data_IF_133367463344
#
_entry.id   IF_133367463344
#
_cell.length_a   1.000
_cell.length_b   1.000
_cell.length_c   1.000
_cell.angle_alpha   90.00
_cell.angle_beta   90.00
_cell.angle_gamma   90.00
#
_symmetry.space_group_name_H-M   'P 1'
#
loop_
_entity.id
_entity.type
_entity.pdbx_description
1 polymer ?
#
# COMPACT_ATOMS: atom_id res chain seq x y z
N UNK A 1 28.85 18.94 40.74
CA UNK A 1 29.41 18.48 42.52
C UNK A 1 28.07 17.86 43.04
N UNK A 2 27.32 17.19 43.29
CA UNK A 2 26.30 17.13 44.41
C UNK A 2 26.34 15.92 44.89
N UNK A 3 27.46 15.81 46.47
CA UNK A 3 27.41 14.63 47.03
C UNK A 3 26.34 14.67 47.69
N UNK A 4 25.26 13.92 47.24
CA UNK A 4 24.07 13.37 48.45
C UNK A 4 24.39 12.25 49.32
N UNK A 5 24.85 12.35 50.28
CA UNK A 5 25.09 11.38 51.12
C UNK A 5 24.17 10.48 51.12
N UNK A 6 24.48 8.87 51.10
CA UNK A 6 23.91 7.55 50.75
C UNK A 6 23.83 7.69 52.40
N UNK A 7 22.17 8.39 52.83
CA UNK A 7 21.81 7.58 54.37
C UNK A 7 20.76 6.16 54.50
N UNK A 8 21.49 5.25 54.00
CA UNK A 8 21.13 4.18 54.02
C UNK A 8 21.29 3.96 55.27
N UNK A 9 20.43 3.77 56.50
CA UNK A 9 20.06 3.45 57.63
C UNK A 9 20.63 1.62 57.79
N UNK A 10 20.26 1.13 57.15
CA UNK A 10 19.91 0.01 56.95
C UNK A 10 21.25 -1.28 56.91
N UNK A 11 21.11 -2.74 57.32
CA UNK A 11 21.82 -3.59 57.47
C UNK A 11 22.94 -3.79 56.13
N UNK A 12 24.40 -3.67 56.43
CA UNK A 12 25.23 -4.43 55.33
C UNK A 12 24.54 -5.42 54.13
N UNK A 13 23.65 -6.51 54.56
CA UNK A 13 23.39 -7.06 53.10
C UNK A 13 22.37 -6.35 52.54
N UNK A 14 21.29 -5.53 53.43
CA UNK A 14 21.00 -4.39 52.40
C UNK A 14 21.22 -3.50 51.36
N UNK A 15 22.76 -2.88 52.00
CA UNK A 15 23.54 -2.20 50.95
C UNK A 15 23.48 -2.68 49.84
N UNK A 16 24.51 -4.19 49.93
CA UNK A 16 24.81 -4.84 48.50
C UNK A 16 23.48 -5.47 47.71
N UNK A 17 22.50 -5.49 48.59
CA UNK A 17 20.64 -5.77 47.64
C UNK A 17 20.43 -4.46 46.91
N UNK A 18 20.75 -3.79 47.40
CA UNK A 18 20.18 -2.14 46.73
C UNK A 18 21.17 -1.99 45.68
N UNK A 19 22.34 -2.09 45.69
CA UNK A 19 23.67 -1.99 44.82
C UNK A 19 23.45 -2.91 43.81
N UNK A 20 22.57 -3.92 43.64
CA UNK A 20 22.45 -5.23 42.86
C UNK A 20 20.57 -4.43 41.77
N UNK A 21 19.80 -3.85 42.71
CA UNK A 21 18.91 -3.77 41.89
C UNK A 21 18.80 -2.08 41.59
N UNK A 22 20.01 -1.25 41.72
CA UNK A 22 20.17 -0.18 41.09
C UNK A 22 20.66 -0.34 40.01
N UNK A 23 21.84 -1.56 39.95
CA UNK A 23 22.16 -1.78 38.62
C UNK A 23 21.53 -2.33 37.67
N UNK A 24 20.44 -3.07 38.25
CA UNK A 24 19.21 -3.45 37.10
C UNK A 24 18.32 -2.49 36.74
N UNK A 25 18.30 -1.40 37.70
CA UNK A 25 17.48 0.00 37.06
C UNK A 25 18.11 0.46 36.14
N UNK A 26 19.39 0.54 36.28
CA UNK A 26 20.24 1.70 35.17
C UNK A 26 20.56 0.76 33.84
N UNK A 27 20.77 -0.74 33.92
CA UNK A 27 20.45 -1.47 32.66
C UNK A 27 19.15 -1.30 32.38
N UNK A 28 18.50 -1.68 33.06
CA UNK A 28 17.08 -1.14 32.32
C UNK A 28 16.58 -0.20 31.40
N UNK A 29 16.84 0.87 32.44
CA UNK A 29 16.77 2.95 31.77
C UNK A 29 17.61 2.96 30.50
N UNK A 30 19.29 1.97 30.26
CA UNK A 30 19.93 2.04 29.38
C UNK A 30 19.33 1.41 28.14
N UNK A 31 18.72 0.32 28.59
CA UNK A 31 18.20 -0.66 27.42
C UNK A 31 17.01 0.51 26.89
N UNK A 32 15.68 0.99 27.42
CA UNK A 32 15.33 1.89 27.20
C UNK A 32 15.13 3.73 26.47
N UNK A 33 16.44 3.89 26.73
CA UNK A 33 17.12 4.65 26.55
C UNK A 33 17.50 4.97 24.74
N UNK A 34 18.20 3.36 24.50
CA UNK A 34 18.69 2.71 23.24
C UNK A 34 17.50 2.55 22.69
N UNK A 35 16.33 1.84 23.35
CA UNK A 35 15.22 1.84 22.56
C UNK A 35 14.14 3.19 21.65
N UNK A 36 14.74 4.11 22.86
CA UNK A 36 14.10 5.54 22.51
C UNK A 36 15.23 6.05 21.54
N UNK A 37 16.41 6.15 21.36
CA UNK A 37 16.72 6.28 19.90
C UNK A 37 17.09 5.92 18.92
N UNK A 38 16.74 4.24 19.11
CA UNK A 38 16.42 3.75 17.75
C UNK A 38 15.03 3.83 17.64
N UNK A 39 14.11 4.66 18.22
CA UNK A 39 12.67 5.17 18.15
C UNK A 39 12.72 5.88 17.25
N UNK A 40 13.57 7.33 17.83
CA UNK A 40 13.48 8.55 17.65
C UNK A 40 14.06 8.72 16.50
N UNK A 41 15.10 8.24 15.80
CA UNK A 41 15.55 7.99 14.95
C UNK A 41 14.56 7.76 13.36
N UNK A 42 13.86 7.07 13.85
CA UNK A 42 12.28 6.73 12.80
C UNK A 42 11.27 7.68 13.08
N UNK A 43 11.21 7.78 14.53
CA UNK A 43 9.79 8.29 14.51
C UNK A 43 9.85 10.22 14.98
N UNK A 44 11.11 10.28 15.24
CA UNK A 44 11.49 11.94 15.62
C UNK A 44 11.00 12.81 14.39
N UNK A 45 10.22 12.64 13.05
CA UNK A 45 9.81 13.08 12.33
C UNK A 45 8.38 13.00 12.10
N UNK A 46 7.66 11.89 12.91
CA UNK A 46 6.38 11.46 12.88
C UNK A 46 5.81 11.48 14.47
N UNK A 47 5.20 13.13 14.34
CA UNK A 47 4.49 13.75 15.48
C UNK A 47 3.61 12.93 15.79
N UNK A 48 2.93 12.31 17.12
CA UNK A 48 1.93 11.35 17.37
C UNK A 48 0.84 11.25 17.03
N UNK A 49 0.64 11.15 15.46
CA UNK A 49 -0.57 11.42 15.19
C UNK A 49 -0.90 10.55 14.08
N UNK A 50 0.11 9.38 14.34
CA UNK A 50 0.13 8.01 13.44
C UNK A 50 -0.35 6.84 14.21
N UNK A 51 -1.22 7.12 14.58
CA UNK A 51 -2.14 5.43 15.23
C UNK A 51 -3.17 5.33 13.88
N UNK A 52 -2.71 3.73 13.02
CA UNK A 52 -3.94 3.92 11.73
C UNK A 52 -4.20 4.26 10.50
N UNK A 53 -2.77 4.57 10.50
CA UNK A 53 -2.57 5.37 8.86
C UNK A 53 -1.65 4.34 7.91
N UNK A 54 -1.66 4.03 7.06
CA UNK A 54 -1.22 2.79 6.18
C UNK A 54 0.19 3.42 5.83
N UNK A 55 1.04 2.66 5.35
CA UNK A 55 2.49 3.14 5.05
C UNK A 55 2.61 4.33 3.95
N UNK A 56 1.64 3.59 2.98
CA UNK A 56 1.42 4.90 1.79
C UNK A 56 1.00 6.41 2.80
N UNK A 57 0.18 6.26 3.53
CA UNK A 57 -0.33 7.83 3.99
C UNK A 57 0.57 8.31 4.84
N UNK A 58 1.80 7.77 5.16
CA UNK A 58 2.77 7.73 6.18
C UNK A 58 3.76 8.69 4.88
N UNK A 59 4.08 7.93 4.05
CA UNK A 59 5.05 8.56 2.99
C UNK A 59 4.17 9.98 2.21
N UNK A 60 2.88 9.84 2.28
CA UNK A 60 2.22 11.48 1.65
C UNK A 60 2.38 12.62 2.65
N UNK A 61 2.14 12.05 3.85
CA UNK A 61 2.78 13.21 4.50
C UNK A 61 3.74 13.93 5.05
N UNK A 62 5.17 12.62 4.94
CA UNK A 62 6.31 13.38 4.80
C UNK A 62 6.29 13.82 3.77
N UNK A 63 6.36 14.19 2.11
CA UNK A 63 5.83 14.53 1.30
C UNK A 63 5.73 15.86 1.23
N UNK A 64 3.98 15.84 1.91
CA UNK A 64 3.64 17.20 1.77
C UNK A 64 4.75 18.07 3.09
N UNK A 65 5.07 17.43 4.08
CA UNK A 65 5.75 18.47 5.03
C UNK A 65 7.03 18.98 3.87
N UNK A 66 7.56 18.22 3.13
CA UNK A 66 8.64 18.48 2.36
C UNK A 66 8.54 18.78 1.32
N UNK A 67 7.47 19.27 1.15
CA UNK A 67 7.09 20.12 -0.49
C UNK A 67 6.33 21.51 0.48
N UNK A 68 6.12 21.68 1.35
CA UNK A 68 5.65 23.00 1.88
C UNK A 68 6.81 23.59 1.75
N UNK A 69 6.51 24.95 1.02
CA UNK A 69 7.43 25.89 1.12
C UNK A 69 8.15 26.47 -0.35
N UNK A 70 9.15 27.18 -0.49
CA UNK A 70 9.69 27.54 -1.74
C UNK A 70 10.70 26.32 -2.05
N UNK A 71 9.96 25.30 -2.87
CA UNK A 71 10.83 24.34 -3.53
C UNK A 71 10.82 24.26 -4.79
N UNK A 72 12.34 24.16 -5.21
CA UNK A 72 12.52 24.07 -6.93
C UNK A 72 11.42 23.20 -7.35
N UNK A 73 11.28 23.71 -8.88
CA UNK A 73 10.67 22.37 -9.95
C UNK A 73 11.43 21.10 -9.54
N UNK A 74 12.45 20.86 -9.68
CA UNK A 74 13.64 19.99 -9.87
C UNK A 74 13.00 19.01 -8.47
N UNK A 75 13.32 19.62 -7.55
CA UNK A 75 13.57 18.93 -6.23
C UNK A 75 11.95 18.59 -5.67
N UNK A 76 11.02 19.06 -6.27
CA UNK A 76 9.63 18.32 -6.54
C UNK A 76 9.37 17.06 -7.10
N UNK A 77 9.88 17.18 -8.37
CA UNK A 77 9.78 16.27 -9.00
C UNK A 77 10.15 14.93 -8.82
N UNK A 78 11.81 15.09 -7.95
CA UNK A 78 12.89 14.24 -7.97
C UNK A 78 12.05 13.24 -6.48
N UNK A 79 11.42 14.14 -5.66
CA UNK A 79 10.56 13.15 -4.53
C UNK A 79 9.44 12.98 -5.04
N UNK A 80 8.47 13.57 -5.95
CA UNK A 80 7.77 12.57 -6.44
C UNK A 80 8.00 11.04 -7.05
N UNK A 81 9.11 11.15 -7.33
CA UNK A 81 9.76 9.86 -8.45
C UNK A 81 10.27 8.97 -7.09
N UNK A 82 11.08 9.23 -5.94
CA UNK A 82 11.53 8.55 -5.03
C UNK A 82 10.25 8.04 -4.04
N UNK A 83 9.21 8.88 -3.30
CA UNK A 83 7.66 8.19 -3.05
C UNK A 83 7.48 7.31 -3.88
N UNK A 84 7.31 7.27 -5.58
CA UNK A 84 6.79 6.11 -6.22
C UNK A 84 7.24 5.25 -6.18
N UNK A 85 8.44 5.31 -6.27
CA UNK A 85 10.10 4.00 -6.09
C UNK A 85 9.62 3.39 -5.20
N UNK A 86 9.79 4.05 -3.56
CA UNK A 86 9.48 3.40 -2.32
C UNK A 86 7.77 2.78 -1.99
N UNK A 87 7.13 3.30 -2.82
CA UNK A 87 5.50 2.29 -2.95
C UNK A 87 5.81 1.06 -3.63
N UNK A 88 6.80 1.16 -4.85
CA UNK A 88 6.42 0.23 -5.63
C UNK A 88 7.48 -0.95 -4.83
N UNK A 89 8.66 -0.67 -4.42
CA UNK A 89 9.45 -1.52 -3.72
C UNK A 89 8.98 -1.95 -2.28
N UNK A 90 8.06 -1.22 -1.61
CA UNK A 90 7.12 -1.68 -0.32
C UNK A 90 6.79 -3.06 -0.96
N UNK A 91 5.33 -2.83 -1.93
CA UNK A 91 4.82 -3.67 -2.70
C UNK A 91 5.49 -5.08 -2.74
N UNK A 92 6.49 -4.52 -3.56
CA UNK A 92 7.41 -6.22 -4.04
C UNK A 92 7.98 -6.67 -2.90
N UNK A 93 7.92 -5.88 -2.13
CA UNK A 93 8.68 -6.75 -0.59
C UNK A 93 8.06 -6.97 -0.12
N UNK A 94 6.38 -6.80 -0.06
CA UNK A 94 5.45 -7.24 0.76
C UNK A 94 4.66 -8.54 -0.04
N UNK A 95 4.59 -9.15 -1.73
CA UNK A 95 4.73 -9.78 -2.20
C UNK A 95 5.42 -11.02 -2.64
N UNK A 96 6.65 -10.44 -1.80
CA UNK A 96 8.14 -11.25 -1.50
C UNK A 96 7.75 -11.95 -0.34
N UNK A 97 7.67 -11.55 0.65
CA UNK A 97 7.40 -12.11 1.67
C UNK A 97 6.24 -12.79 2.22
N UNK A 98 4.99 -12.58 1.52
CA UNK A 98 4.07 -13.91 0.94
C UNK A 98 4.26 -14.48 0.55
N UNK A 99 5.07 -14.48 -0.92
CA UNK A 99 5.53 -15.60 -1.19
C UNK A 99 6.26 -16.84 -0.46
N UNK A 100 7.13 -16.40 0.28
CA UNK A 100 7.82 -16.89 1.30
C UNK A 100 7.60 -18.07 2.33
N UNK A 101 6.39 -17.30 3.03
CA UNK A 101 5.74 -17.54 4.16
C UNK A 101 4.95 -18.51 3.25
N UNK A 102 4.13 -18.70 1.98
CA UNK A 102 3.47 -19.47 1.42
C UNK A 102 4.49 -20.54 1.12
N UNK A 103 5.46 -20.74 0.74
CA UNK A 103 6.55 -21.92 0.77
C UNK A 103 6.98 -22.30 1.77
N UNK A 104 6.70 -22.02 3.04
CA UNK A 104 6.97 -22.52 4.56
C UNK A 104 5.99 -22.94 4.96
N UNK A 105 4.78 -22.30 4.58
CA UNK A 105 3.49 -23.43 4.86
C UNK A 105 3.11 -24.35 4.42
N UNK A 106 3.52 -24.52 3.24
CA UNK A 106 3.74 -25.87 2.12
C UNK A 106 4.66 -26.64 2.72
N UNK A 107 5.65 -26.57 2.99
CA UNK A 107 7.34 -27.03 3.65
C UNK A 107 7.33 -28.02 4.98
N UNK A 108 6.23 -26.83 6.06
CA UNK A 108 5.59 -27.64 7.22
C UNK A 108 3.81 -28.55 6.41
N UNK A 109 3.59 -28.16 5.91
CA UNK A 109 2.80 -29.29 5.89
C UNK A 109 3.27 -30.64 5.07
N UNK A 110 4.32 -30.50 4.41
CA UNK A 110 4.80 -31.77 3.57
C UNK A 110 5.75 -32.60 5.05
N UNK A 111 6.15 -31.88 5.68
CA UNK A 111 6.91 -32.34 6.91
C UNK A 111 5.73 -33.10 8.08
N UNK A 112 4.72 -32.74 8.10
CA UNK A 112 3.77 -33.46 8.69
C UNK A 112 3.12 -34.39 8.42
N UNK A 113 3.08 -34.92 6.84
CA UNK A 113 2.52 -36.16 6.64
C UNK A 113 3.48 -36.70 6.31
N UNK A 114 5.14 -36.61 6.44
CA UNK A 114 6.26 -37.47 6.61
C UNK A 114 6.01 -38.35 7.76
N UNK A 115 6.10 -37.26 8.81
CA UNK A 115 5.92 -38.32 10.16
C UNK A 115 4.62 -38.90 10.06
N UNK A 116 3.57 -38.01 9.61
CA UNK A 116 1.91 -39.30 9.85
C UNK A 116 2.24 -40.81 8.91
N UNK A 117 3.13 -40.90 8.02
CA UNK A 117 3.55 -41.93 7.51
C UNK A 117 4.61 -43.09 8.49
N UNK A 118 5.08 -42.77 8.75
CA UNK A 118 6.05 -43.45 9.55
C UNK A 118 5.56 -44.10 11.15
N UNK A 119 4.53 -43.51 11.53
CA UNK A 119 4.26 -44.03 12.53
C UNK A 119 3.23 -45.37 12.47
N UNK A 120 3.24 -46.48 11.97
CA UNK A 120 2.66 -47.82 11.65
C UNK A 120 3.35 -48.73 12.94
N UNK A 121 3.13 -48.50 14.20
CA UNK A 121 3.39 -49.62 15.29
C UNK A 121 2.11 -49.54 16.13
N UNK A 122 2.08 -50.88 16.30
CA UNK A 122 1.17 -51.41 17.24
C UNK A 122 0.19 -51.67 17.90
N UNK A 123 -1.39 -50.76 17.49
CA UNK A 123 -2.56 -51.14 17.84
C UNK A 123 -3.51 -51.66 16.99
N UNK A 124 -3.24 -52.33 16.23
CA UNK A 124 -5.06 -52.02 15.11
C UNK A 124 -4.47 -54.13 14.42
N UNK A 125 -4.30 -54.67 15.11
CA UNK A 125 -4.99 -55.95 14.79
C UNK A 125 -6.51 -56.06 15.74
N UNK A 126 -7.28 -56.71 14.61
CA UNK A 126 -8.76 -57.03 15.01
C UNK A 126 -9.86 -55.72 14.75
N UNK A 127 -9.77 -55.59 12.84
CA UNK A 127 -11.11 -55.60 12.52
C UNK A 127 -11.41 -55.68 11.52
N UNK A 128 -11.17 -57.05 11.29
CA UNK A 128 -12.07 -57.50 9.44
C UNK A 128 -13.20 -57.54 9.45
N UNK A 129 -13.66 -56.78 8.42
CA UNK A 129 -14.49 -56.71 7.48
C UNK A 129 -14.62 -56.46 6.28
N UNK A 130 -14.07 -57.04 5.04
CA UNK A 130 -14.06 -56.40 3.68
C UNK A 130 -15.17 -55.92 2.87
N UNK A 131 -15.03 -55.28 1.89
CA UNK A 131 -15.47 -55.84 0.80
C UNK A 131 -15.05 -54.43 -0.69
N UNK A 132 -13.91 -54.96 -1.06
CA UNK A 132 -13.91 -54.89 -2.86
C UNK A 132 -13.58 -53.57 -3.36
N UNK A 133 -12.76 -53.28 -4.31
CA UNK A 133 -12.29 -52.22 -5.11
C UNK A 133 -13.26 -52.18 -6.03
N UNK A 134 -12.88 -50.36 -6.56
CA UNK A 134 -13.52 -49.76 -7.82
C UNK A 134 -14.33 -49.02 -7.92
N UNK A 135 -14.69 -47.63 -6.79
CA UNK A 135 -15.12 -45.96 -7.22
C UNK A 135 -14.67 -44.97 -6.12
N UNK A 136 -13.21 -44.95 -6.24
CA UNK A 136 -12.42 -43.82 -5.67
C UNK A 136 -12.26 -42.58 -6.31
N UNK A 137 -12.44 -42.01 -7.30
CA UNK A 137 -11.86 -41.04 -7.84
C UNK A 137 -12.76 -39.39 -7.62
N UNK A 138 -14.58 -39.93 -7.22
CA UNK A 138 -15.46 -38.91 -7.30
C UNK A 138 -15.76 -38.20 -6.10
N UNK A 139 -15.22 -38.49 -5.08
CA UNK A 139 -15.51 -38.34 -3.78
C UNK A 139 -14.56 -37.39 -3.18
N UNK A 140 -13.18 -37.23 -3.85
CA UNK A 140 -12.17 -36.82 -3.14
C UNK A 140 -12.49 -35.30 -3.42
N UNK A 141 -13.37 -34.88 -4.30
CA UNK A 141 -13.81 -33.21 -4.57
C UNK A 141 -14.62 -32.86 -3.12
N UNK A 142 -15.33 -33.40 -3.17
CA UNK A 142 -16.64 -33.13 -2.10
C UNK A 142 -16.00 -33.34 -0.53
N UNK A 143 -15.28 -34.00 -0.15
CA UNK A 143 -14.88 -33.76 1.31
C UNK A 143 -13.64 -32.65 1.49
N UNK A 144 -13.05 -31.65 0.34
CA UNK A 144 -12.28 -30.58 0.71
C UNK A 144 -13.12 -29.46 0.29
N UNK A 145 -14.51 -29.39 0.49
CA UNK A 145 -15.11 -27.99 0.70
C UNK A 145 -15.66 -28.01 1.99
N UNK A 146 -15.56 -29.44 3.27
CA UNK A 146 -15.66 -29.13 4.49
C UNK A 146 -14.97 -28.88 5.74
N UNK A 147 -13.43 -27.73 4.90
CA UNK A 147 -12.31 -27.86 5.39
C UNK A 147 -12.65 -26.48 6.58
N UNK A 148 -13.33 -25.88 6.31
CA UNK A 148 -13.51 -24.78 7.47
C UNK A 148 -15.11 -24.28 7.40
N UNK A 149 -15.45 -25.59 8.02
CA UNK A 149 -17.17 -25.64 8.74
C UNK A 149 -17.16 -25.45 9.86
N UNK A 150 -17.58 -24.45 10.35
CA UNK A 150 -17.55 -23.59 12.10
C UNK A 150 -18.01 -24.50 12.40
N UNK A 151 -17.53 -25.71 12.77
CA UNK A 151 -18.06 -27.12 13.53
C UNK A 151 -18.41 -26.53 14.58
N UNK A 152 -19.19 -26.03 15.31
CA UNK A 152 -19.32 -26.26 17.17
C UNK A 152 -19.21 -24.67 17.93
N UNK A 153 -19.46 -23.80 16.90
CA UNK A 153 -19.65 -21.94 17.12
C UNK A 153 -20.91 -21.52 17.05
N UNK A 154 -21.32 -21.33 18.14
CA UNK A 154 -23.05 -20.22 17.98
C UNK A 154 -22.93 -19.46 16.55
N UNK A 155 -23.52 -19.69 15.82
CA UNK A 155 -23.88 -18.72 14.64
C UNK A 155 -24.55 -17.14 15.01
N UNK A 156 -25.04 -17.22 16.16
CA UNK A 156 -25.34 -16.05 17.24
C UNK A 156 -24.19 -15.15 17.48
N UNK A 157 -23.30 -15.66 17.80
CA UNK A 157 -22.43 -14.70 18.32
C UNK A 157 -21.47 -13.97 17.44
N UNK A 158 -21.66 -12.60 17.46
CA UNK A 158 -20.82 -11.30 16.57
C UNK A 158 -19.28 -12.30 16.66
N UNK A 159 -18.97 -12.67 15.38
CA UNK A 159 -17.76 -12.76 15.35
C UNK A 159 -16.50 -12.12 14.49
N UNK A 160 -17.21 -10.91 14.08
CA UNK A 160 -16.68 -9.75 13.04
C UNK A 160 -15.77 -9.18 13.64
N UNK A 161 -15.35 -9.15 15.22
CA UNK A 161 -14.37 -8.51 15.90
C UNK A 161 -13.04 -9.57 15.58
N UNK A 162 -13.16 -11.42 15.15
CA UNK A 162 -11.81 -11.79 15.07
C UNK A 162 -11.37 -11.89 13.55
N UNK A 163 -10.36 -11.49 13.09
CA UNK A 163 -9.66 -11.46 11.70
C UNK A 163 -10.27 -12.64 11.17
N UNK A 164 -10.72 -12.49 9.94
CA UNK A 164 -11.24 -13.66 9.49
C UNK A 164 -11.14 -13.25 7.78
N UNK A 165 -9.95 -14.35 7.36
CA UNK A 165 -9.65 -14.22 6.16
C UNK A 165 -10.34 -14.27 4.98
N UNK A 166 -11.79 -15.21 5.38
CA UNK A 166 -12.94 -15.37 4.02
C UNK A 166 -13.67 -13.96 3.86
N UNK A 167 -14.05 -13.27 5.25
CA UNK A 167 -14.45 -12.40 5.13
C UNK A 167 -13.88 -10.90 4.34
N UNK A 168 -12.56 -10.61 5.21
CA UNK A 168 -11.78 -9.62 4.17
C UNK A 168 -11.57 -10.11 2.85
N UNK A 169 -11.47 -10.79 1.93
CA UNK A 169 -11.21 -12.01 0.97
C UNK A 169 -12.61 -11.57 0.14
N UNK A 170 -13.92 -11.48 0.66
CA UNK A 170 -15.11 -11.03 0.23
C UNK A 170 -14.86 -9.65 0.21
N UNK A 171 -14.78 -8.69 1.33
CA UNK A 171 -14.50 -7.47 1.30
C UNK A 171 -13.79 -6.57 0.02
N UNK A 172 -12.85 -7.40 0.04
CA UNK A 172 -11.77 -7.12 -1.23
C UNK A 172 -12.15 -7.35 -2.79
N UNK A 173 -12.82 -8.25 -2.83
CA UNK A 173 -13.73 -8.51 -3.98
C UNK A 173 -14.75 -7.56 -4.36
N UNK A 174 -15.70 -7.34 -3.52
CA UNK A 174 -16.28 -6.34 -3.52
C UNK A 174 -16.05 -4.81 -3.47
N UNK A 175 -14.95 -4.55 -2.79
CA UNK A 175 -14.09 -3.28 -3.48
C UNK A 175 -13.34 -3.16 -4.85
N UNK A 176 -12.96 -4.43 -5.38
CA UNK A 176 -12.05 -4.58 -6.78
C UNK A 176 -14.05 -4.22 -7.93
N UNK A 177 -14.65 -4.54 -7.56
CA UNK A 177 -15.94 -4.76 -8.03
C UNK A 177 -16.37 -3.11 -8.26
N UNK A 178 -16.43 -2.52 -7.58
CA UNK A 178 -16.93 -1.28 -7.01
C UNK A 178 -15.39 -0.63 -7.82
N UNK A 179 -14.68 -0.63 -7.76
CA UNK A 179 -13.32 0.21 -8.75
C UNK A 179 -13.45 0.03 -9.93
N UNK A 180 -13.66 -1.50 -10.20
CA UNK A 180 -13.78 -1.71 -12.09
C UNK A 180 -15.43 -0.67 -12.55
N UNK A 181 -16.48 -0.73 -11.57
CA UNK A 181 -17.66 -0.21 -12.18
C UNK A 181 -17.35 1.40 -11.93
N UNK A 182 -16.78 1.88 -11.16
CA UNK A 182 -16.79 3.45 -11.01
C UNK A 182 -15.45 3.87 -12.83
N UNK A 183 -14.82 2.71 -12.75
CA UNK A 183 -13.77 3.22 -13.63
C UNK A 183 -14.25 2.86 -14.69
N UNK A 184 -15.12 2.05 -15.28
CA UNK A 184 -16.02 2.49 -16.17
C UNK A 184 -17.51 3.57 -16.58
N UNK A 185 -17.48 3.72 -15.54
CA UNK A 185 -18.35 5.14 -15.49
C UNK A 185 -17.76 6.09 -15.56
N UNK A 186 -16.18 6.12 -15.23
CA UNK A 186 -15.42 7.23 -15.60
C UNK A 186 -15.35 7.41 -17.30
N UNK A 187 -15.05 6.20 -17.82
CA UNK A 187 -14.40 5.65 -18.87
C UNK A 187 -16.08 6.70 -19.93
N UNK A 188 -16.97 6.32 -19.71
CA UNK A 188 -18.23 6.91 -20.06
C UNK A 188 -18.60 8.31 -19.72
N UNK A 189 -18.25 8.86 -19.30
CA UNK A 189 -18.59 10.12 -18.72
C UNK A 189 -17.55 11.42 -19.44
N UNK A 190 -15.97 10.56 -19.63
CA UNK A 190 -15.47 11.09 -20.46
C UNK A 190 -15.39 10.97 -22.27
N UNK A 191 -16.34 10.11 -22.81
CA UNK A 191 -16.32 9.87 -23.99
C UNK A 191 -17.65 10.27 -24.48
N UNK A 192 -18.56 10.51 -23.19
CA UNK A 192 -19.75 11.29 -23.88
C UNK A 192 -19.39 12.84 -24.39
N UNK A 193 -19.10 13.04 -25.92
CA UNK A 193 -19.36 13.81 -26.72
C UNK A 193 -20.05 15.41 -26.21
N UNK A 194 -19.26 16.86 -26.12
CA UNK A 194 -19.85 17.82 -25.19
C UNK A 194 -19.57 18.79 -26.87
N UNK A 195 -21.20 19.18 -27.04
CA UNK A 195 -21.29 20.21 -27.53
C UNK A 195 -20.78 22.02 -27.61
N UNK A 196 -19.72 22.58 -27.54
CA UNK A 196 -19.11 23.48 -27.46
C UNK A 196 -19.39 24.52 -28.46
N UNK A 197 -20.79 25.44 -28.12
CA UNK A 197 -21.42 26.68 -29.13
C UNK A 197 -20.25 27.73 -28.55
N UNK A 198 -18.96 28.55 -29.48
CA UNK A 198 -18.56 29.46 -29.30
C UNK A 198 -19.31 30.45 -30.38
N UNK A 199 -18.48 31.70 -29.61
CA UNK A 199 -18.94 33.10 -30.52
C UNK A 199 -17.47 33.85 -30.59
N UNK A 200 -17.25 33.89 -31.30
CA UNK A 200 -16.13 35.19 -31.69
C UNK A 200 -16.37 36.40 -32.86
N UNK A 201 -15.79 37.63 -32.09
CA UNK A 201 -15.78 39.02 -32.99
C UNK A 201 -14.76 39.15 -33.73
N UNK A 202 -14.69 39.30 -34.90
CA UNK A 202 -13.52 39.96 -36.14
C UNK A 202 -14.38 40.74 -36.53
N UNK A 203 -15.67 41.59 -36.70
CA UNK A 203 -15.86 42.65 -37.06
C UNK A 203 -17.35 42.42 -37.76
N UNK A 204 -17.51 41.19 -37.82
CA UNK A 204 -19.19 40.10 -38.10
C UNK A 204 -18.98 39.12 -37.17
N UNK A 205 -20.31 39.02 -36.37
CA UNK A 205 -20.22 37.86 -35.56
C UNK A 205 -20.32 36.35 -36.18
N UNK A 206 -19.30 35.73 -35.61
CA UNK A 206 -19.19 34.53 -35.83
C UNK A 206 -19.85 33.06 -34.86
N UNK A 207 -20.59 32.39 -35.02
CA UNK A 207 -20.97 31.17 -34.30
C UNK A 207 -20.46 29.94 -34.49
N UNK A 208 -19.74 29.15 -33.51
CA UNK A 208 -18.97 28.00 -34.08
C UNK A 208 -19.85 27.15 -33.24
N UNK A 209 -20.22 25.69 -33.58
CA UNK A 209 -20.11 24.34 -33.22
C UNK A 209 -19.15 23.44 -33.04
N UNK A 210 -18.39 22.95 -32.03
CA UNK A 210 -17.45 22.12 -31.96
C UNK A 210 -18.26 21.25 -31.11
N UNK A 211 -17.81 19.92 -31.54
CA UNK A 211 -17.77 18.69 -30.53
C UNK A 211 -16.43 18.01 -29.73
N UNK A 212 -16.53 18.26 -28.94
CA UNK A 212 -15.55 18.11 -27.75
C UNK A 212 -15.66 17.01 -26.83
N UNK A 213 -14.60 15.66 -27.21
CA UNK A 213 -14.66 14.83 -25.96
C UNK A 213 -14.19 15.69 -24.51
N UNK A 214 -14.96 15.49 -23.67
CA UNK A 214 -14.16 15.75 -22.13
C UNK A 214 -13.06 14.85 -22.04
N UNK A 215 -11.95 14.93 -22.88
CA UNK A 215 -10.69 14.81 -22.79
C UNK A 215 -10.03 15.35 -21.77
N UNK A 216 -9.64 14.92 -20.55
CA UNK A 216 -9.09 14.66 -19.34
C UNK A 216 -7.81 14.23 -20.48
N UNK A 217 -6.91 15.47 -21.02
CA UNK A 217 -5.31 14.94 -21.18
C UNK A 217 -5.29 15.37 -19.36
N UNK A 218 -5.00 14.27 -18.71
CA UNK A 218 -4.04 13.96 -17.42
C UNK A 218 -2.67 14.22 -18.26
N UNK A 219 -2.84 16.28 -18.60
CA UNK A 219 -1.03 16.76 -18.63
C UNK A 219 -0.64 16.55 -17.23
N UNK A 220 0.38 15.22 -17.03
CA UNK A 220 1.18 14.74 -15.97
C UNK A 220 1.54 16.77 -15.67
N UNK A 221 1.64 17.06 -14.62
CA UNK A 221 1.70 18.35 -14.36
C UNK A 221 3.25 19.17 -14.46
N UNK A 222 3.85 18.20 -15.38
CA UNK A 222 5.29 18.21 -15.97
C UNK A 222 5.48 19.08 -17.32
N UNK A 223 4.50 19.44 -17.89
CA UNK A 223 4.16 19.36 -19.52
C UNK A 223 3.62 20.41 -19.50
N UNK A 224 3.20 21.37 -18.88
CA UNK A 224 1.88 22.48 -19.03
C UNK A 224 2.51 23.79 -19.82
N UNK A 225 4.11 23.82 -19.65
CA UNK A 225 4.55 24.86 -19.84
C UNK A 225 5.83 25.43 -21.09
N UNK A 226 5.83 23.61 -22.14
CA UNK A 226 6.64 23.54 -23.05
C UNK A 226 6.23 23.51 -24.40
N UNK A 227 4.40 23.73 -24.08
CA UNK A 227 3.61 24.00 -25.48
C UNK A 227 3.43 25.55 -26.10
N UNK A 228 4.13 26.19 -25.30
CA UNK A 228 3.71 28.10 -25.78
C UNK A 228 5.18 28.44 -26.79
N UNK A 229 6.18 27.88 -26.49
CA UNK A 229 7.35 28.33 -26.95
C UNK A 229 7.38 27.74 -28.83
N UNK A 230 6.78 26.44 -28.61
CA UNK A 230 7.13 25.40 -29.94
C UNK A 230 5.92 26.11 -31.04
N UNK A 231 4.62 26.42 -30.73
CA UNK A 231 3.78 26.63 -32.05
C UNK A 231 4.12 28.12 -31.96
N UNK A 232 4.37 28.97 -32.21
CA UNK A 232 4.77 30.48 -32.62
C UNK A 232 5.67 30.91 -33.16
N UNK A 233 6.87 29.43 -33.76
CA UNK A 233 7.62 29.51 -34.74
C UNK A 233 7.22 29.37 -35.88
N UNK A 234 6.17 27.81 -35.71
CA UNK A 234 6.06 27.59 -36.85
C UNK A 234 4.90 28.19 -37.68
N UNK A 235 3.89 29.36 -37.31
CA UNK A 235 3.13 30.24 -37.84
C UNK A 235 3.46 31.31 -38.70
N UNK A 236 4.79 31.65 -38.13
CA UNK A 236 5.62 32.76 -38.96
C UNK A 236 6.24 32.38 -40.23
N UNK A 237 6.65 30.84 -40.62
CA UNK A 237 7.12 30.34 -41.79
C UNK A 237 6.24 30.18 -42.90
N UNK A 238 4.43 30.06 -42.97
CA UNK A 238 3.70 30.04 -43.40
C UNK A 238 3.29 31.18 -43.86
N UNK A 239 3.22 32.19 -43.64
CA UNK A 239 2.54 33.80 -44.06
C UNK A 239 3.82 34.37 -44.13
N UNK A 240 5.16 34.24 -44.81
CA UNK A 240 6.17 35.27 -45.17
C UNK A 240 6.79 34.85 -46.50
N UNK A 241 5.71 34.23 -47.17
CA UNK A 241 6.42 34.55 -48.71
C UNK A 241 5.33 34.46 -49.64
N UNK A 242 4.32 35.08 -49.51
CA UNK A 242 3.69 35.38 -51.11
C UNK A 242 3.49 37.36 -50.79
N UNK A 243 3.50 37.70 -52.51
CA UNK A 243 2.88 39.63 -52.29
C UNK A 243 3.93 40.43 -51.81
N UNK A 244 5.15 40.99 -52.22
CA UNK A 244 5.53 42.30 -52.57
C UNK A 244 6.71 42.02 -53.18
N UNK A 245 6.65 41.68 -54.76
CA UNK A 245 6.84 42.40 -55.44
C UNK A 245 5.62 42.81 -57.20
N UNK A 246 5.65 44.18 -57.00
CA UNK A 246 5.19 44.83 -58.60
C UNK A 246 4.54 45.97 -58.10
N UNK A 247 5.41 47.10 -58.20
CA UNK A 247 5.19 48.31 -58.50
C UNK A 247 5.69 49.57 -58.21
N UNK A 248 6.93 49.92 -58.98
CA UNK A 248 7.13 50.89 -58.96
C UNK A 248 8.37 51.20 -60.17
N UNK A 249 7.40 51.92 -61.62
CA UNK A 249 8.03 52.51 -62.12
C UNK A 249 7.35 54.01 -62.80
#
# INVERSE_FOLDING_TARGET
MAGMGDGYVGTAQDAVRIRRLEKQREAERRKIQELKNKSSTGAAQTGLLQFGSGTSEILETAFKKETVGLVTREQYVEKRVNIRNKIEEEEKEKLQKLQQEEEEIELQKRKKRRIKVDSRLSFNDEIENGSDEDDTEAKIQEVKKFGNGKLGKDPTVETSFLPDSEREAEEQAERERLRKQWLREQELIKNEPLEITYSYWDGTGHRRVIQARLHARVIPSENFFDLSSSNLQQSSERYGQHQWRTCFM
#
